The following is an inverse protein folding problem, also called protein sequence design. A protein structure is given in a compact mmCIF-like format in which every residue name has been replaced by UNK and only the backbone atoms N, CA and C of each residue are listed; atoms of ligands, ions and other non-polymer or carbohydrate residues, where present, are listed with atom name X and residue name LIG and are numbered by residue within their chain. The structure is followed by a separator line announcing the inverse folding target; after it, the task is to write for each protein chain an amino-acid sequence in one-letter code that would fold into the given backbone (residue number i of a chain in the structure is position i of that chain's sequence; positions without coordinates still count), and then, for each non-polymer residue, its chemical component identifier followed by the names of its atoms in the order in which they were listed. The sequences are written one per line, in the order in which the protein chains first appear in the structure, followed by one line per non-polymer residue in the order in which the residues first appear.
data_IF_898884067153
#
_entry.id   IF_898884067153
#
_cell.length_a   1.000
_cell.length_b   1.000
_cell.length_c   1.000
_cell.angle_alpha   90.00
_cell.angle_beta   90.00
_cell.angle_gamma   90.00
#
_symmetry.space_group_name_H-M   'P 1'
#
loop_
_entity.id
_entity.type
_entity.pdbx_description
1 polymer ?
#
# COMPACT_ATOMS: atom_id res chain seq x y z
N UNK A 1 -26.58 -15.89 -18.91
CA UNK A 1 -26.20 -15.85 -17.37
C UNK A 1 -27.46 -15.12 -16.51
N UNK A 2 -28.39 -14.68 -16.92
CA UNK A 2 -29.22 -14.46 -15.83
C UNK A 2 -30.20 -15.49 -14.78
N UNK A 3 -30.14 -16.72 -15.64
CA UNK A 3 -30.83 -17.76 -15.03
C UNK A 3 -29.86 -18.77 -13.87
N UNK A 4 -28.40 -18.03 -13.76
CA UNK A 4 -27.72 -18.64 -12.46
C UNK A 4 -27.78 -17.80 -11.37
N UNK A 5 -28.48 -16.53 -11.15
CA UNK A 5 -28.47 -15.52 -10.17
C UNK A 5 -29.44 -15.84 -9.00
N UNK A 6 -30.83 -16.27 -9.82
CA UNK A 6 -31.54 -16.54 -8.47
C UNK A 6 -31.71 -17.78 -7.43
N UNK A 7 -31.10 -17.76 -6.92
CA UNK A 7 -30.81 -19.65 -5.85
C UNK A 7 -29.13 -19.57 -5.32
N UNK A 8 -28.89 -18.40 -4.50
CA UNK A 8 -27.54 -18.43 -3.91
C UNK A 8 -28.20 -18.27 -2.63
N UNK A 9 -28.59 -19.28 -1.43
CA UNK A 9 -28.55 -19.04 0.35
C UNK A 9 -26.68 -19.22 0.76
N UNK A 10 -26.04 -20.11 -0.33
CA UNK A 10 -24.68 -19.77 0.56
C UNK A 10 -23.48 -19.19 -0.24
N UNK A 11 -23.57 -19.21 -2.07
CA UNK A 11 -22.63 -19.17 -2.85
C UNK A 11 -22.48 -17.10 -3.04
N UNK A 12 -21.35 -16.32 -3.44
CA UNK A 12 -20.77 -14.71 -3.49
C UNK A 12 -20.12 -15.17 -4.80
N UNK A 13 -20.21 -14.28 -5.44
CA UNK A 13 -19.86 -13.97 -6.95
C UNK A 13 -18.41 -12.78 -6.82
N UNK A 14 -17.37 -13.21 -7.01
CA UNK A 14 -16.35 -12.10 -7.22
C UNK A 14 -16.48 -11.87 -8.65
N UNK A 15 -16.78 -10.75 -9.35
CA UNK A 15 -16.40 -10.01 -10.58
C UNK A 15 -15.23 -9.49 -10.31
N UNK A 16 -14.35 -9.81 -11.27
CA UNK A 16 -12.58 -9.40 -11.89
C UNK A 16 -12.72 -9.02 -12.71
N UNK A 17 -11.58 -7.81 -13.15
CA UNK A 17 -11.53 -7.33 -13.85
C UNK A 17 -9.98 -6.79 -14.21
N UNK A 18 -8.49 -7.40 -15.19
CA UNK A 18 -8.09 -6.84 -15.11
C UNK A 18 -7.57 -5.57 -15.56
N UNK A 19 -7.29 -4.34 -14.88
CA UNK A 19 -7.05 -3.30 -15.49
C UNK A 19 -5.54 -2.75 -16.25
N UNK A 20 -5.18 -2.69 -17.14
CA UNK A 20 -3.93 -2.40 -18.14
C UNK A 20 -3.73 -0.70 -18.28
N UNK A 21 -3.25 0.19 -17.63
CA UNK A 21 -3.24 1.55 -18.01
C UNK A 21 -2.24 1.99 -17.18
N UNK A 22 -1.20 1.45 -16.70
CA UNK A 22 -0.02 2.14 -15.91
C UNK A 22 -0.07 3.33 -14.92
N UNK A 23 -0.98 3.71 -15.12
CA UNK A 23 -1.39 5.11 -13.88
C UNK A 23 -2.85 5.52 -13.81
N UNK A 24 -3.43 4.09 -13.64
CA UNK A 24 -5.38 4.62 -13.30
C UNK A 24 -5.38 5.69 -12.20
N UNK A 25 -6.13 6.23 -13.02
CA UNK A 25 -7.24 7.29 -12.42
C UNK A 25 -8.19 7.15 -11.51
N UNK A 26 -8.37 7.69 -10.17
CA UNK A 26 -9.77 7.29 -9.85
C UNK A 26 -10.92 7.25 -10.04
N UNK A 27 -11.43 8.19 -11.09
CA UNK A 27 -12.44 8.37 -11.91
C UNK A 27 -12.75 6.93 -12.53
N UNK A 28 -11.72 6.87 -13.39
CA UNK A 28 -11.73 5.61 -14.60
C UNK A 28 -12.02 3.97 -13.52
N UNK A 29 -11.13 4.38 -11.86
CA UNK A 29 -11.86 2.63 -11.07
C UNK A 29 -13.45 2.80 -10.78
N UNK A 30 -13.39 4.16 -10.20
CA UNK A 30 -15.03 4.43 -10.20
C UNK A 30 -16.02 3.99 -11.11
N UNK A 31 -15.40 4.09 -12.38
CA UNK A 31 -16.41 4.05 -13.36
C UNK A 31 -16.19 2.28 -13.98
N UNK A 32 -15.23 2.04 -13.82
CA UNK A 32 -15.06 0.34 -13.91
C UNK A 32 -15.63 -0.39 -12.83
N UNK A 33 -15.70 0.12 -11.30
CA UNK A 33 -16.11 -0.47 -10.03
C UNK A 33 -18.17 -0.67 -9.99
N UNK A 34 -18.64 0.76 -10.75
CA UNK A 34 -19.62 1.19 -10.81
C UNK A 34 -20.29 -0.04 -12.27
N UNK A 35 -19.76 -0.43 -12.88
CA UNK A 35 -19.95 -1.42 -14.19
C UNK A 35 -20.01 -2.50 -13.74
N UNK A 36 -19.22 -2.76 -13.54
CA UNK A 36 -19.13 -4.33 -12.19
C UNK A 36 -19.79 -4.88 -10.65
N UNK A 37 -20.39 -3.44 -10.71
CA UNK A 37 -21.78 -3.54 -9.22
C UNK A 37 -22.81 -3.94 -10.08
N UNK A 38 -23.09 -3.15 -11.22
CA UNK A 38 -24.19 -3.34 -12.28
C UNK A 38 -24.41 -4.62 -12.50
N UNK A 39 -23.44 -5.34 -12.65
CA UNK A 39 -23.61 -7.00 -12.89
C UNK A 39 -24.61 -7.83 -11.97
N UNK A 40 -24.93 -6.98 -10.88
CA UNK A 40 -25.03 -7.65 -9.43
C UNK A 40 -23.86 -9.02 -8.90
N UNK A 41 -22.78 -8.38 -8.40
CA UNK A 41 -21.51 -9.14 -8.25
C UNK A 41 -21.73 -8.68 -6.73
N UNK A 42 -21.46 -9.54 -5.91
CA UNK A 42 -21.09 -9.88 -4.10
C UNK A 42 -20.14 -8.55 -3.91
N UNK A 43 -18.52 -9.00 -4.57
CA UNK A 43 -17.28 -8.50 -4.77
C UNK A 43 -16.89 -8.48 -5.78
N UNK A 44 -16.17 -6.99 -5.73
CA UNK A 44 -15.72 -6.59 -7.01
C UNK A 44 -13.71 -7.44 -6.71
N UNK A 45 -13.41 -7.41 -7.87
CA UNK A 45 -11.85 -7.88 -7.66
C UNK A 45 -11.43 -7.12 -8.99
N UNK A 46 -10.10 -6.22 -9.02
CA UNK A 46 -9.67 -5.46 -9.71
C UNK A 46 -8.17 -5.40 -9.17
N UNK A 47 -7.27 -6.15 -10.69
CA UNK A 47 -5.99 -6.82 -10.67
C UNK A 47 -5.78 -5.35 -11.58
N UNK A 48 -4.43 -4.67 -11.45
CA UNK A 48 -4.51 -3.48 -11.78
C UNK A 48 -2.93 -2.83 -11.99
N UNK A 49 -2.83 -3.16 -13.42
CA UNK A 49 -1.10 -2.59 -13.97
C UNK A 49 -0.76 -0.90 -13.57
N UNK A 50 0.38 -0.93 -12.66
CA UNK A 50 0.93 -0.12 -12.06
C UNK A 50 2.22 0.42 -12.56
N UNK A 51 2.99 1.45 -12.67
CA UNK A 51 4.49 1.64 -13.34
C UNK A 51 5.41 1.75 -11.66
N UNK A 52 4.82 2.90 -11.32
CA UNK A 52 5.67 3.61 -9.98
C UNK A 52 4.47 2.94 -8.61
N UNK A 53 5.20 3.41 -7.60
CA UNK A 53 4.51 3.29 -6.20
C UNK A 53 3.23 4.25 -5.90
N UNK A 54 3.95 5.16 -6.27
CA UNK A 54 2.53 6.76 -6.43
C UNK A 54 1.30 6.27 -7.52
N UNK A 55 1.02 5.21 -8.16
CA UNK A 55 0.11 5.04 -8.99
C UNK A 55 -0.83 4.31 -8.17
N UNK A 56 -0.34 3.53 -6.68
CA UNK A 56 -0.99 2.67 -5.88
C UNK A 56 -2.16 4.00 -5.27
N UNK A 57 -1.93 5.47 -5.21
CA UNK A 57 -2.78 6.56 -4.22
C UNK A 57 -4.09 6.05 -4.82
N UNK A 58 -4.53 6.29 -6.23
CA UNK A 58 -5.65 6.12 -6.74
C UNK A 58 -6.69 4.57 -6.24
N UNK A 59 -5.66 3.58 -5.98
CA UNK A 59 -5.87 2.60 -5.89
C UNK A 59 -6.49 2.61 -4.21
N UNK A 60 -5.87 2.96 -3.32
CA UNK A 60 -6.33 2.72 -1.67
C UNK A 60 -7.44 4.08 -1.71
N UNK A 61 -7.27 5.40 -2.49
CA UNK A 61 -8.99 6.31 -2.51
C UNK A 61 -9.68 5.28 -2.86
N UNK A 62 -9.54 4.63 -3.76
CA UNK A 62 -11.09 3.73 -4.17
C UNK A 62 -11.33 2.35 -3.20
N UNK A 63 -10.10 1.70 -2.57
CA UNK A 63 -10.67 1.05 -1.18
C UNK A 63 -11.32 1.46 -0.23
N UNK A 64 -10.64 2.82 0.05
CA UNK A 64 -11.18 3.53 1.41
C UNK A 64 -12.85 3.84 1.36
N UNK A 65 -13.00 4.52 0.49
CA UNK A 65 -14.28 4.99 -0.11
C UNK A 65 -15.73 3.72 -0.69
N UNK A 66 -15.34 2.85 -0.85
CA UNK A 66 -15.80 1.68 -1.74
C UNK A 66 -17.03 1.30 -1.00
N UNK A 67 -18.20 1.47 -1.28
CA UNK A 67 -19.01 0.76 -0.50
C UNK A 67 -19.38 -0.75 -0.72
N UNK A 68 -18.82 -1.09 -1.28
CA UNK A 68 -18.97 -3.13 -1.76
C UNK A 68 -17.78 -3.67 -1.28
N UNK A 69 -17.62 -4.74 -0.80
CA UNK A 69 -16.15 -5.18 -0.91
C UNK A 69 -15.33 -5.36 -1.93
N UNK A 70 -14.48 -4.39 -2.12
CA UNK A 70 -13.49 -4.52 -2.86
C UNK A 70 -12.34 -5.23 -3.12
N UNK A 71 -11.59 -5.89 -3.52
CA UNK A 71 -10.37 -6.34 -4.00
C UNK A 71 -9.63 -5.52 -4.99
N UNK A 72 -8.77 -5.37 -4.63
CA UNK A 72 -7.86 -4.01 -5.35
C UNK A 72 -6.68 -4.28 -5.04
N UNK A 73 -5.63 -4.63 -5.95
CA UNK A 73 -4.23 -5.47 -5.88
C UNK A 73 -3.90 -4.54 -7.04
N UNK A 74 -2.29 -3.74 -7.21
CA UNK A 74 -1.58 -3.96 -8.25
C UNK A 74 -0.63 -4.82 -8.41
N UNK A 75 -0.12 -5.37 -9.70
CA UNK A 75 0.59 -5.99 -10.20
C UNK A 75 1.97 -5.75 -10.77
N UNK A 76 3.04 -6.42 -10.51
CA UNK A 76 4.05 -6.12 -10.96
C UNK A 76 5.50 -5.45 -9.19
N UNK A 77 6.01 -5.02 -9.38
CA UNK A 77 7.02 -4.81 -8.50
C UNK A 77 6.31 -3.83 -7.40
N UNK A 78 5.32 -2.87 -7.89
CA UNK A 78 4.87 -2.52 -6.81
C UNK A 78 3.79 -3.11 -5.78
N UNK A 79 3.29 -4.68 -6.79
CA UNK A 79 1.94 -4.96 -5.85
C UNK A 79 2.34 -5.16 -4.36
N UNK A 80 3.63 -5.41 -4.33
CA UNK A 80 3.59 -5.69 -2.75
C UNK A 80 3.02 -4.76 -1.54
N UNK A 81 3.39 -3.37 -2.28
CA UNK A 81 2.79 -2.22 -0.91
C UNK A 81 1.60 -2.64 -0.98
N UNK A 82 0.58 -2.72 -2.50
CA UNK A 82 -0.98 -2.77 -2.44
C UNK A 82 -1.37 -4.06 -1.31
N UNK A 83 -0.66 -4.99 -1.16
CA UNK A 83 -1.26 -6.03 -0.69
C UNK A 83 -0.82 -5.94 0.81
N UNK A 84 0.04 -5.48 1.67
CA UNK A 84 0.20 -4.86 2.75
C UNK A 84 -0.29 -4.16 3.26
N UNK A 85 -0.84 -2.68 2.81
CA UNK A 85 -1.61 -1.85 3.11
C UNK A 85 -2.90 -2.10 2.69
N UNK A 86 -3.83 -2.83 2.16
CA UNK A 86 -4.84 -3.21 2.09
C UNK A 86 -5.69 -3.34 3.03
N UNK A 87 -5.66 -3.93 4.50
CA UNK A 87 -6.38 -4.22 5.33
C UNK A 87 -6.65 -2.74 5.62
N UNK A 88 -5.52 -1.71 5.88
CA UNK A 88 -5.74 -0.48 6.19
C UNK A 88 -6.80 0.51 5.26
N UNK A 89 -6.93 0.21 4.21
CA UNK A 89 -7.82 0.86 3.18
C UNK A 89 -8.34 0.15 3.04
N UNK A 90 -8.78 -0.72 3.53
CA UNK A 90 -10.76 -1.65 3.44
C UNK A 90 -10.46 -2.25 2.53
N UNK A 91 -9.59 -3.09 1.80
CA UNK A 91 -9.25 -4.36 0.77
C UNK A 91 -9.84 -5.34 1.76
N UNK A 92 -10.76 -5.76 0.65
CA UNK A 92 -11.87 -7.28 1.41
C UNK A 92 -11.11 -8.11 1.62
N UNK A 93 -10.33 -8.53 0.88
CA UNK A 93 -9.03 -9.59 0.39
C UNK A 93 -7.56 -9.42 0.50
N UNK A 94 -6.65 -9.99 0.64
CA UNK A 94 -5.25 -10.01 0.17
C UNK A 94 -4.80 -11.26 0.18
N UNK A 95 -4.14 -11.31 -1.45
CA UNK A 95 -3.17 -12.85 -1.40
C UNK A 95 -1.73 -13.08 -1.18
N UNK A 96 -1.35 -13.78 -0.75
CA UNK A 96 0.20 -14.49 -0.45
C UNK A 96 -0.12 -15.76 -1.04
N UNK A 97 1.54 -15.84 -1.77
CA UNK A 97 1.89 -17.35 -2.69
C UNK A 97 2.08 -18.40 -1.17
N UNK A 98 1.86 -19.34 -1.60
CA UNK A 98 1.85 -20.85 -0.79
C UNK A 98 3.23 -21.46 -1.11
N UNK A 99 4.08 -21.50 -2.31
CA UNK A 99 5.17 -21.40 -2.63
C UNK A 99 5.70 -21.63 -4.05
N UNK A 100 6.53 -21.92 -4.45
CA UNK A 100 6.68 -22.20 -5.98
C UNK A 100 7.15 -20.82 -6.74
N UNK A 101 7.21 -20.48 -7.80
CA UNK A 101 8.08 -19.66 -8.07
C UNK A 101 7.73 -18.13 -8.09
N UNK A 102 8.10 -16.88 -7.38
CA UNK A 102 7.84 -15.59 -7.08
C UNK A 102 7.00 -14.94 -8.11
N UNK A 103 6.21 -14.61 -7.84
CA UNK A 103 5.06 -13.50 -8.50
C UNK A 103 5.29 -12.54 -8.02
N UNK A 104 5.95 -11.63 -9.05
CA UNK A 104 5.98 -10.27 -8.93
C UNK A 104 5.33 -9.32 -8.01
N UNK A 105 5.60 -8.92 -6.57
CA UNK A 105 4.35 -7.93 -5.49
C UNK A 105 3.60 -8.99 -5.03
N UNK A 106 3.68 -10.21 -5.24
CA UNK A 106 3.21 -11.27 -4.25
C UNK A 106 3.86 -11.91 -3.06
N UNK A 107 3.34 -11.26 -1.76
CA UNK A 107 4.05 -11.56 -0.74
C UNK A 107 3.63 -13.49 -0.34
N UNK A 108 4.87 -13.87 0.24
CA UNK A 108 4.43 -15.19 0.73
C UNK A 108 3.45 -14.95 1.74
N UNK A 109 2.47 -16.22 1.86
CA UNK A 109 1.69 -15.89 3.22
C UNK A 109 2.38 -16.44 4.62
N UNK A 110 3.52 -16.35 5.00
CA UNK A 110 4.38 -16.77 5.62
C UNK A 110 5.12 -15.39 6.39
N UNK A 111 5.28 -14.60 5.06
CA UNK A 111 5.71 -13.09 5.24
C UNK A 111 4.16 -12.51 6.02
N UNK A 112 3.31 -12.23 5.11
CA UNK A 112 2.33 -12.19 5.86
C UNK A 112 1.88 -11.95 7.32
N UNK A 113 1.64 -13.99 7.74
CA UNK A 113 1.78 -14.25 9.09
C UNK A 113 2.90 -13.74 10.14
N UNK A 114 3.81 -13.45 9.74
CA UNK A 114 4.94 -13.80 10.59
C UNK A 114 5.84 -12.59 11.07
N UNK A 115 5.91 -11.60 9.68
CA UNK A 115 6.52 -10.50 9.25
C UNK A 115 5.55 -9.37 9.38
N UNK A 116 4.86 -9.08 9.32
CA UNK A 116 3.73 -8.01 9.06
C UNK A 116 2.93 -8.42 10.20
N UNK A 117 1.94 -9.51 9.93
CA UNK A 117 0.90 -9.65 10.82
C UNK A 117 -0.20 -8.90 10.61
N UNK A 118 -0.83 -9.05 9.28
CA UNK A 118 -1.80 -8.25 8.67
C UNK A 118 -2.65 -8.14 9.91
N UNK A 119 -2.99 -9.17 10.60
CA UNK A 119 -4.39 -9.17 11.79
C UNK A 119 -4.32 -8.21 12.41
N UNK A 120 -3.26 -7.15 12.37
CA UNK A 120 -3.12 -6.14 13.08
C UNK A 120 -3.29 -4.89 12.96
N UNK A 121 -3.23 -5.15 11.70
CA UNK A 121 -3.50 -3.54 10.53
C UNK A 121 -5.02 -3.35 10.35
N UNK A 122 -5.09 -2.37 10.57
CA UNK A 122 -6.93 -1.93 10.54
C UNK A 122 -6.43 -0.38 9.78
N UNK A 123 -7.95 0.35 10.44
CA UNK A 123 -7.57 1.69 8.95
C UNK A 123 -7.26 3.22 10.17
N UNK A 124 -6.78 3.01 11.19
CA UNK A 124 -5.87 3.76 11.75
C UNK A 124 -4.68 3.64 12.36
N UNK A 125 -4.39 2.39 12.02
CA UNK A 125 -2.81 1.85 11.61
C UNK A 125 -1.81 3.09 10.82
N UNK A 126 -1.00 3.81 11.62
CA UNK A 126 0.02 4.69 10.74
C UNK A 126 1.54 3.62 10.36
N UNK A 127 1.37 4.14 9.00
CA UNK A 127 2.81 3.67 7.73
C UNK A 127 3.40 4.51 8.28
N UNK A 128 4.58 3.26 8.03
CA UNK A 128 6.09 3.63 7.78
C UNK A 128 6.98 2.67 6.73
N UNK A 129 7.89 2.72 6.51
CA UNK A 129 8.72 2.76 5.30
C UNK A 129 10.15 2.66 5.68
N UNK A 130 10.65 2.00 4.99
CA UNK A 130 12.12 2.40 3.79
C UNK A 130 11.42 2.79 1.87
N UNK A 131 12.01 3.61 2.35
CA UNK A 131 11.91 4.56 0.64
C UNK A 131 13.56 4.60 0.22
N UNK A 132 13.56 3.55 -0.83
CA UNK A 132 14.84 3.37 -1.23
C UNK A 132 14.87 2.38 -2.61
N UNK A 133 16.00 2.54 -3.65
CA UNK A 133 15.73 1.64 -5.08
C UNK A 133 17.26 0.88 -5.35
N UNK A 134 17.13 -0.05 -5.25
CA UNK A 134 16.38 -1.15 -4.80
C UNK A 134 16.05 -1.29 -3.33
N UNK A 135 14.91 -2.09 -3.08
CA UNK A 135 14.41 -2.00 -1.62
C UNK A 135 14.28 -3.25 -1.10
N UNK A 136 14.52 -4.02 -1.79
CA UNK A 136 14.00 -5.87 -1.35
C UNK A 136 14.69 -6.28 -0.64
N UNK A 137 16.18 -6.12 0.29
CA UNK A 137 16.62 -6.27 0.95
C UNK A 137 16.68 -5.72 2.54
N UNK A 138 15.25 -5.24 2.14
CA UNK A 138 15.19 -4.07 3.51
C UNK A 138 14.95 -5.07 4.81
N UNK A 139 15.68 -5.04 5.93
CA UNK A 139 15.68 -5.61 7.52
C UNK A 139 14.69 -5.02 8.42
N UNK A 140 13.54 -3.48 7.62
CA UNK A 140 13.23 -2.55 8.44
C UNK A 140 12.12 -3.99 8.57
N UNK A 141 11.14 -4.14 8.07
CA UNK A 141 9.64 -5.16 8.86
C UNK A 141 10.01 -5.79 10.01
N UNK A 142 11.30 -6.68 9.50
CA UNK A 142 11.45 -7.56 10.94
C UNK A 142 11.74 -7.14 11.97
N UNK A 143 12.15 -5.78 12.08
CA UNK A 143 12.85 -4.93 13.24
C UNK A 143 11.87 -4.48 13.86
N UNK A 144 10.83 -3.53 13.12
CA UNK A 144 10.20 -2.53 13.22
C UNK A 144 8.69 -3.09 13.77
N UNK A 145 8.50 -3.69 12.86
CA UNK A 145 7.11 -4.29 13.11
C UNK A 145 6.77 -5.08 14.43
N UNK A 146 7.79 -6.01 15.08
CA UNK A 146 7.51 -6.54 16.12
C UNK A 146 7.63 -5.41 17.27
N UNK A 147 8.56 -4.87 17.00
CA UNK A 147 8.76 -3.43 18.27
C UNK A 147 7.38 -2.49 18.25
N UNK A 148 6.98 -2.34 17.36
CA UNK A 148 5.40 -1.44 17.28
C UNK A 148 4.27 -2.26 18.07
N UNK A 149 4.18 -3.65 17.86
CA UNK A 149 3.44 -4.57 18.81
C UNK A 149 3.34 -4.46 20.04
N UNK A 150 5.24 -4.86 20.38
CA UNK A 150 5.43 -5.15 21.97
C UNK A 150 5.21 -3.33 22.62
N UNK A 151 5.37 -2.32 21.98
CA UNK A 151 4.93 -1.23 22.29
C UNK A 151 3.23 -0.83 22.21
N UNK A 152 2.46 -1.63 21.93
CA UNK A 152 1.38 -1.34 21.78
C UNK A 152 1.02 -0.55 20.69
N UNK A 153 1.87 0.08 19.86
CA UNK A 153 1.35 1.00 18.74
C UNK A 153 1.06 0.54 18.11
N UNK A 154 0.08 1.15 17.12
CA UNK A 154 -0.47 0.77 15.91
C UNK A 154 0.21 1.28 14.53
N UNK A 155 1.67 0.74 14.36
CA UNK A 155 1.93 0.90 13.06
C UNK A 155 2.49 -0.17 12.53
N UNK A 156 2.71 -0.12 10.90
CA UNK A 156 3.25 -0.77 10.32
C UNK A 156 4.31 -0.55 9.32
N UNK A 157 5.26 -1.10 9.40
CA UNK A 157 6.73 -1.05 8.54
C UNK A 157 6.69 -1.70 7.54
N UNK A 158 7.15 -0.96 6.12
CA UNK A 158 7.03 -1.53 4.59
C UNK A 158 7.98 -1.37 3.97
N UNK A 159 8.59 -2.03 2.91
CA UNK A 159 9.37 -1.91 2.03
C UNK A 159 8.78 -1.14 0.94
N UNK A 160 8.98 0.37 0.49
CA UNK A 160 9.12 0.98 -0.62
C UNK A 160 9.62 1.38 -1.23
N UNK A 161 9.52 0.61 -2.72
CA UNK A 161 10.44 0.95 -3.92
C UNK A 161 10.23 2.39 -4.65
N UNK A 162 10.71 3.47 -4.28
CA UNK A 162 10.35 4.59 -5.18
C UNK A 162 11.17 4.49 -5.82
N UNK A 163 10.80 5.19 -7.20
CA UNK A 163 11.94 5.71 -7.94
C UNK A 163 12.17 7.81 -7.95
N UNK A 164 11.33 8.08 -8.01
CA UNK A 164 11.46 9.65 -7.73
C UNK A 164 10.94 10.18 -5.79
N UNK A 165 11.49 10.49 -5.40
CA UNK A 165 11.32 10.63 -4.30
C UNK A 165 10.46 12.19 -3.72
N UNK A 166 10.60 12.81 -4.79
CA UNK A 166 9.79 14.55 -4.71
C UNK A 166 8.01 14.18 -5.03
N UNK A 167 8.15 13.08 -5.83
CA UNK A 167 6.48 12.48 -6.13
C UNK A 167 6.28 11.76 -5.26
N UNK A 168 7.12 10.90 -4.45
CA UNK A 168 6.58 10.04 -3.83
C UNK A 168 6.05 10.48 -2.37
N UNK A 169 6.78 11.86 -2.04
CA UNK A 169 6.28 12.78 -0.60
C UNK A 169 5.44 13.62 -0.81
N UNK A 170 4.96 14.24 -2.08
CA UNK A 170 3.78 14.63 -2.32
C UNK A 170 2.77 14.03 -2.56
N UNK A 171 2.95 12.79 -2.86
CA UNK A 171 1.47 12.13 -3.12
C UNK A 171 1.48 11.19 -2.15
N UNK A 172 2.18 10.80 -1.23
CA UNK A 172 1.92 10.22 0.65
C UNK A 172 2.03 11.38 1.24
N UNK A 173 1.63 12.56 1.00
CA UNK A 173 1.39 13.64 2.45
C UNK A 173 0.13 13.75 3.48
N UNK A 174 -0.50 12.49 2.82
CA UNK A 174 -1.35 12.20 3.98
C UNK A 174 -0.94 11.88 5.57
N UNK A 175 -2.07 12.14 6.62
CA UNK A 175 -1.61 11.70 8.23
C UNK A 175 -1.67 10.09 8.27
N UNK A 176 -1.86 8.76 7.21
CA UNK A 176 -1.60 7.71 7.14
C UNK A 176 -0.43 7.56 7.52
N UNK A 177 0.75 8.26 6.57
CA UNK A 177 1.86 8.17 6.40
C UNK A 177 2.83 9.16 7.42
N UNK A 178 3.63 8.58 8.58
CA UNK A 178 3.80 8.80 9.29
C UNK A 178 5.86 8.77 9.36
N UNK A 179 6.28 8.18 8.76
CA UNK A 179 7.61 8.29 8.69
C UNK A 179 8.53 7.48 8.28
N UNK A 180 9.51 7.71 7.72
CA UNK A 180 10.11 6.82 6.64
C UNK A 180 11.30 6.97 6.91
N UNK A 181 12.39 5.57 6.77
CA UNK A 181 13.86 5.42 7.15
C UNK A 181 14.27 5.85 5.15
N UNK A 182 15.24 6.44 5.08
CA UNK A 182 15.83 7.05 3.47
C UNK A 182 17.55 5.95 3.06
N UNK A 183 16.98 4.85 2.30
CA UNK A 183 18.06 4.41 1.84
C UNK A 183 18.68 5.10 0.69
N UNK A 184 19.41 4.19 -0.16
CA UNK A 184 20.38 4.67 -0.84
C UNK A 184 19.35 4.60 -2.17
N UNK A 185 19.37 5.56 -3.43
CA UNK A 185 20.12 6.86 -3.84
C UNK A 185 19.46 7.78 -2.81
N UNK A 186 18.93 7.97 -2.06
CA UNK A 186 17.93 9.41 -1.60
C UNK A 186 18.45 9.59 -1.21
N UNK A 187 19.41 9.67 -0.19
CA UNK A 187 20.14 10.23 1.34
C UNK A 187 19.99 11.69 1.57
N UNK A 188 20.76 11.92 0.32
CA UNK A 188 21.05 13.65 -0.49
C UNK A 188 19.68 14.57 -0.66
N UNK A 189 18.83 13.67 -1.95
CA UNK A 189 17.67 14.74 -2.30
C UNK A 189 16.47 14.43 -1.79
N UNK A 190 16.54 13.50 -0.24
CA UNK A 190 15.56 13.57 0.66
C UNK A 190 15.67 15.01 1.80
N UNK A 191 16.78 15.98 1.55
CA UNK A 191 17.12 17.10 2.14
C UNK A 191 15.80 17.94 1.85
N UNK A 192 15.50 18.05 0.22
CA UNK A 192 15.13 19.11 -0.16
C UNK A 192 13.84 18.91 -0.21
N UNK A 193 13.51 17.73 0.54
CA UNK A 193 12.02 17.24 0.80
C UNK A 193 11.98 17.25 2.38
N UNK A 194 12.37 17.96 3.13
CA UNK A 194 12.06 18.09 4.40
C UNK A 194 11.77 19.81 4.68
N UNK A 195 10.40 20.12 5.29
CA UNK A 195 10.11 21.59 5.68
C UNK A 195 11.43 22.22 6.36
N UNK A 196 11.78 20.99 7.50
CA UNK A 196 13.24 20.88 8.49
C UNK A 196 14.05 19.87 8.69
N UNK A 197 14.95 20.36 8.42
CA UNK A 197 16.19 19.73 9.16
C UNK A 197 17.21 19.78 10.13
N UNK A 198 17.47 18.61 10.79
CA UNK A 198 17.97 18.57 11.91
C UNK A 198 19.49 19.32 11.68
N UNK A 199 20.27 19.89 12.71
CA UNK A 199 21.46 20.62 12.15
C UNK A 199 22.63 19.90 11.77
N UNK A 200 22.74 18.28 12.52
CA UNK A 200 23.45 17.03 11.85
C UNK A 200 23.28 16.95 10.62
N UNK A 201 22.42 16.59 10.53
CA UNK A 201 21.81 16.20 9.03
C UNK A 201 22.22 17.27 7.85
N UNK A 202 21.66 18.55 8.32
CA UNK A 202 22.45 19.56 7.37
C UNK A 202 23.63 19.70 7.13
N UNK A 203 24.39 19.76 8.10
CA UNK A 203 26.16 19.87 8.44
C UNK A 203 26.70 18.00 7.53
N UNK A 204 26.27 16.92 7.35
CA UNK A 204 26.27 15.92 6.86
C UNK A 204 25.91 16.14 5.03
N UNK A 205 24.78 16.68 5.05
CA UNK A 205 24.50 16.96 3.50
C UNK A 205 23.41 15.41 3.31
N UNK A 206 23.36 14.45 4.07
CA UNK A 206 22.09 13.98 3.78
C UNK A 206 21.27 13.28 5.05
N UNK A 207 20.04 12.83 4.84
CA UNK A 207 18.67 12.43 5.83
C UNK A 207 18.48 11.12 5.41
N UNK A 208 18.58 10.30 6.68
CA UNK A 208 18.17 8.64 7.01
C UNK A 208 16.86 8.43 7.00
N UNK A 209 16.13 9.71 8.27
CA UNK A 209 14.84 9.46 8.70
C UNK A 209 14.25 10.65 7.95
N UNK A 210 13.14 10.54 8.37
CA UNK A 210 12.02 11.65 8.27
C UNK A 210 10.61 11.68 8.59
N UNK A 211 10.45 11.97 10.02
CA UNK A 211 9.44 11.78 10.50
C UNK A 211 8.63 12.87 10.14
N UNK A 212 6.91 12.85 9.99
CA UNK A 212 6.04 13.50 9.88
C UNK A 212 5.28 14.08 11.13
N UNK A 213 5.42 15.19 11.23
CA UNK A 213 4.68 15.95 12.59
C UNK A 213 3.38 15.74 12.58
N UNK A 214 2.43 15.53 13.57
CA UNK A 214 0.67 15.58 13.34
C UNK A 214 0.53 17.32 13.77
N UNK A 215 -0.28 17.22 12.17
CA UNK A 215 -0.66 18.66 12.16
C UNK A 215 -1.81 18.95 13.41
N UNK A 216 -0.88 19.36 14.63
CA UNK A 216 -1.80 19.90 15.74
C UNK A 216 -1.80 21.67 15.09
N UNK A 217 -3.32 21.44 14.38
CA UNK A 217 -3.62 23.03 14.50
C UNK A 217 -3.80 23.93 15.38
N UNK A 218 -3.37 25.08 14.99
CA UNK A 218 -3.46 26.02 15.69
C UNK A 218 -4.85 26.99 15.46
#
# INVERSE_FOLDING_TARGET
MAEYLHNRSNTRIIVSNYVNDGRPSVEKLVNIIACMQATGADVIKLDICVDYITDLAPIFTVLTHCQVPLIAMAVGSSGLISQLLGPKFGAFLVYGSLGGKPVPGLPSLVSLRQVYKLEYTNADTKVFGLVSNPVAHSKGPILYNPTFRHMGYNGIYVPMLVDDIEEFFETYSGSDFAGFSVGIPYKEAAIRCCDEVHPIAKSIGAVNTIVRRPWMGS
#
